data_IF_257566325174
#
_entry.id   IF_257566325174
#
_cell.length_a   1.000
_cell.length_b   1.000
_cell.length_c   1.000
_cell.angle_alpha   90.00
_cell.angle_beta   90.00
_cell.angle_gamma   90.00
#
_symmetry.space_group_name_H-M   'P 1'
#
loop_
_entity.id
_entity.type
_entity.pdbx_description
1 polymer ?
#
# COMPACT_ATOMS: atom_id res chain seq x y z
N UNK A 1 5.25 -2.06 -24.36
CA UNK A 1 5.14 -0.87 -24.15
C UNK A 1 5.99 -0.68 -22.97
N UNK A 2 6.42 -1.48 -21.79
CA UNK A 2 7.07 -2.03 -20.48
C UNK A 2 8.37 -0.72 -20.59
N UNK A 3 9.31 -0.57 -21.58
CA UNK A 3 10.26 1.02 -21.28
C UNK A 3 9.77 2.14 -21.68
N UNK A 4 8.52 2.55 -22.01
CA UNK A 4 8.07 3.76 -22.08
C UNK A 4 7.49 4.15 -20.77
N UNK A 5 6.85 3.29 -19.80
CA UNK A 5 6.36 2.79 -18.75
C UNK A 5 7.44 3.27 -17.26
N UNK A 6 8.18 2.56 -17.48
CA UNK A 6 9.47 2.12 -17.01
C UNK A 6 10.29 3.60 -17.09
N UNK A 7 10.65 3.95 -18.13
CA UNK A 7 11.36 5.40 -17.88
C UNK A 7 10.37 6.41 -17.42
N UNK A 8 9.41 6.02 -17.89
CA UNK A 8 8.16 7.64 -17.23
C UNK A 8 8.61 7.45 -15.08
N UNK A 9 8.11 6.37 -15.06
CA UNK A 9 8.40 5.75 -13.38
C UNK A 9 9.68 6.15 -12.65
N UNK A 10 10.68 5.72 -13.68
CA UNK A 10 11.87 5.96 -13.38
C UNK A 10 12.45 7.59 -12.77
N UNK A 11 11.74 8.24 -14.09
CA UNK A 11 11.81 9.93 -14.12
C UNK A 11 11.15 10.22 -12.71
N UNK A 12 9.68 10.32 -12.60
CA UNK A 12 9.07 10.54 -11.98
C UNK A 12 9.60 10.35 -10.24
N UNK A 13 9.89 8.66 -9.97
CA UNK A 13 10.57 8.45 -8.60
C UNK A 13 11.73 9.65 -8.53
N UNK A 14 12.53 9.27 -9.39
CA UNK A 14 13.73 10.49 -9.25
C UNK A 14 13.51 11.74 -8.64
N UNK A 15 12.12 12.37 -9.32
CA UNK A 15 12.31 14.17 -9.43
C UNK A 15 11.22 13.99 -8.59
N UNK A 16 10.29 13.16 -8.08
CA UNK A 16 9.14 12.96 -7.17
C UNK A 16 8.05 13.79 -7.73
N UNK A 17 8.07 13.87 -8.97
CA UNK A 17 7.37 14.71 -9.81
C UNK A 17 6.47 13.86 -11.06
N UNK A 18 5.21 14.09 -11.42
CA UNK A 18 4.32 13.78 -10.24
C UNK A 18 4.22 12.76 -9.08
N UNK A 19 3.38 13.52 -8.07
CA UNK A 19 3.15 12.69 -6.87
C UNK A 19 2.57 11.07 -7.08
N UNK A 20 2.07 11.35 -8.38
CA UNK A 20 1.24 9.70 -9.14
C UNK A 20 1.03 9.90 -10.24
N UNK A 21 1.73 8.19 -10.68
CA UNK A 21 1.30 7.83 -12.30
C UNK A 21 0.00 6.88 -12.12
N UNK A 22 -0.59 6.71 -13.31
CA UNK A 22 -1.65 6.03 -13.71
C UNK A 22 -1.38 5.56 -15.13
N UNK A 23 -1.30 4.00 -14.88
CA UNK A 23 -1.25 4.06 -16.33
C UNK A 23 -2.58 2.96 -16.99
N UNK A 24 -3.36 3.03 -17.45
CA UNK A 24 -4.87 2.41 -17.83
C UNK A 24 -3.88 1.02 -18.84
N UNK A 25 -5.16 -0.19 -19.44
CA UNK A 25 -4.82 -1.40 -20.13
C UNK A 25 -2.86 -1.32 -20.28
N UNK A 26 -2.43 -1.92 -18.83
CA UNK A 26 -1.13 -2.36 -19.17
C UNK A 26 -0.85 -3.98 -19.31
N UNK A 27 -0.14 -4.36 -20.65
CA UNK A 27 -0.13 -5.31 -20.62
C UNK A 27 0.35 -6.26 -19.12
N UNK A 28 -0.12 -7.47 -18.53
CA UNK A 28 0.53 -8.58 -17.37
C UNK A 28 1.81 -8.26 -17.41
N UNK A 29 2.75 -8.71 -18.69
CA UNK A 29 3.90 -8.77 -18.78
C UNK A 29 4.84 -7.75 -18.76
N UNK A 30 4.40 -6.29 -19.46
CA UNK A 30 5.16 -5.58 -19.50
C UNK A 30 4.65 -4.88 -17.94
N UNK A 31 3.94 -4.96 -17.08
CA UNK A 31 4.02 -4.97 -15.31
C UNK A 31 5.14 -5.60 -14.82
N UNK A 32 5.21 -6.94 -15.28
CA UNK A 32 6.07 -7.53 -14.78
C UNK A 32 7.29 -7.04 -15.44
N UNK A 33 7.94 -6.94 -16.54
CA UNK A 33 8.87 -6.44 -16.89
C UNK A 33 9.16 -5.25 -15.96
N UNK A 34 8.06 -4.13 -15.91
CA UNK A 34 8.50 -3.02 -15.31
C UNK A 34 8.73 -2.99 -13.98
N UNK A 35 8.21 -4.09 -13.08
CA UNK A 35 8.22 -4.44 -11.70
C UNK A 35 9.60 -5.08 -11.48
N UNK A 36 10.28 -6.07 -12.63
CA UNK A 36 11.57 -6.46 -12.96
C UNK A 36 12.71 -5.10 -12.53
N UNK A 37 12.34 -4.58 -13.57
CA UNK A 37 13.35 -3.69 -14.01
C UNK A 37 13.45 -2.44 -12.55
N UNK A 38 12.27 -2.38 -12.39
CA UNK A 38 12.33 -1.41 -10.84
C UNK A 38 13.09 -1.80 -9.90
N UNK A 39 13.33 -3.19 -9.55
CA UNK A 39 13.93 -3.70 -8.64
C UNK A 39 15.20 -3.95 -9.06
N UNK A 40 15.66 -3.70 -10.21
CA UNK A 40 16.77 -4.09 -10.26
C UNK A 40 17.84 -3.31 -9.58
N UNK A 41 19.09 -3.54 -8.95
CA UNK A 41 19.70 -2.89 -8.27
C UNK A 41 20.40 -1.47 -8.70
N UNK A 42 21.00 -2.01 -10.03
CA UNK A 42 21.36 -0.81 -11.40
C UNK A 42 20.72 0.78 -11.21
N UNK A 43 19.26 0.54 -10.87
CA UNK A 43 18.67 1.41 -10.79
C UNK A 43 18.66 2.94 -9.66
N UNK A 44 19.25 2.23 -8.45
CA UNK A 44 19.20 2.91 -7.21
C UNK A 44 18.57 3.45 -6.45
N UNK A 45 17.16 3.03 -6.48
CA UNK A 45 15.96 3.26 -5.80
C UNK A 45 16.02 2.98 -4.63
N UNK A 46 16.76 2.58 -3.46
CA UNK A 46 17.04 2.14 -2.60
C UNK A 46 16.79 3.23 -1.54
N UNK A 47 17.05 4.36 -1.89
CA UNK A 47 17.03 5.87 -1.30
C UNK A 47 16.09 6.58 -1.56
N UNK A 48 14.78 6.43 -2.46
CA UNK A 48 13.55 6.85 -3.14
C UNK A 48 12.41 6.56 -2.44
N UNK A 49 11.15 6.78 -1.87
CA UNK A 49 10.27 6.45 -1.30
C UNK A 49 9.48 6.44 -3.06
N UNK A 50 8.78 5.55 -2.77
CA UNK A 50 7.60 5.20 -3.56
C UNK A 50 6.82 3.86 -3.59
N UNK A 51 5.77 3.77 -4.25
CA UNK A 51 4.31 2.72 -3.79
C UNK A 51 4.04 2.15 -5.27
N UNK A 52 4.02 1.06 -5.33
CA UNK A 52 3.93 0.23 -6.88
C UNK A 52 2.36 -0.51 -6.27
N UNK A 53 1.10 -0.44 -7.27
CA UNK A 53 0.19 -1.26 -7.10
C UNK A 53 -0.28 -1.47 -8.53
N UNK A 54 -0.91 -2.99 -8.83
CA UNK A 54 -1.47 -3.18 -9.29
C UNK A 54 -2.47 -3.96 -9.54
N UNK A 55 -3.31 -3.68 -10.05
CA UNK A 55 -4.87 -3.80 -9.89
C UNK A 55 -4.69 -4.77 -11.46
N UNK A 56 -4.93 -6.23 -11.00
CA UNK A 56 -4.87 -7.36 -12.37
C UNK A 56 -5.60 -7.33 -13.24
N UNK A 57 -7.24 -7.23 -12.27
CA UNK A 57 -8.81 -7.33 -12.99
C UNK A 57 -8.50 -6.32 -13.92
N UNK A 58 -8.09 -4.97 -13.37
CA UNK A 58 -8.60 -3.67 -14.44
C UNK A 58 -7.36 -3.45 -15.26
N UNK A 59 -6.46 -4.16 -15.10
CA UNK A 59 -4.75 -4.12 -16.06
C UNK A 59 -4.33 -2.71 -16.36
N UNK A 60 -4.37 -2.34 -14.62
CA UNK A 60 -4.10 -1.15 -14.05
C UNK A 60 -2.86 -1.16 -13.16
N UNK A 61 -1.60 -0.28 -13.82
CA UNK A 61 -0.74 -0.02 -13.05
C UNK A 61 -0.70 1.74 -12.58
N UNK A 62 -0.76 1.17 -11.15
CA UNK A 62 -0.26 2.93 -10.27
C UNK A 62 0.29 2.98 -9.70
N UNK A 63 1.12 3.82 -9.75
CA UNK A 63 2.65 4.48 -8.86
C UNK A 63 2.45 5.93 -8.03
N UNK A 64 2.84 5.76 -7.11
CA UNK A 64 2.75 6.57 -5.93
C UNK A 64 3.94 7.18 -5.62
N UNK A 65 4.33 8.54 -5.77
CA UNK A 65 5.64 8.83 -4.96
C UNK A 65 5.00 9.59 -3.56
N UNK A 66 4.74 9.35 -2.08
CA UNK A 66 4.39 9.70 -1.47
C UNK A 66 4.95 10.79 -1.07
N UNK A 67 4.69 12.06 -0.47
CA UNK A 67 5.06 13.14 0.07
C UNK A 67 4.83 12.78 1.72
N UNK A 68 5.25 13.92 2.25
CA UNK A 68 4.94 14.13 3.64
C UNK A 68 3.51 14.09 4.31
N UNK A 69 2.55 14.69 3.69
CA UNK A 69 1.23 14.71 3.42
C UNK A 69 0.38 13.34 3.15
N UNK A 70 0.88 12.20 2.37
CA UNK A 70 0.58 11.11 2.38
C UNK A 70 1.06 10.02 3.41
N UNK A 71 2.33 10.83 4.24
CA UNK A 71 2.94 9.60 5.49
C UNK A 71 2.33 10.28 6.61
N UNK A 72 1.87 11.37 6.76
CA UNK A 72 1.45 12.05 8.27
C UNK A 72 0.03 11.44 9.07
N UNK A 73 -0.70 10.79 8.23
CA UNK A 73 -1.79 10.01 8.83
C UNK A 73 -1.09 8.63 9.40
N UNK A 74 -0.24 7.70 9.12
CA UNK A 74 0.55 6.62 9.44
C UNK A 74 1.37 7.18 10.77
N UNK A 75 2.21 8.62 10.86
CA UNK A 75 3.16 8.82 11.82
C UNK A 75 1.98 9.53 12.88
N UNK A 76 0.81 9.91 12.48
CA UNK A 76 -0.25 10.13 13.53
C UNK A 76 -0.52 9.33 14.09
N UNK A 77 -0.89 7.87 13.72
CA UNK A 77 -1.86 6.72 13.83
C UNK A 77 -0.75 6.13 15.35
N UNK A 78 0.23 6.01 14.60
CA UNK A 78 1.65 5.32 15.60
C UNK A 78 1.98 6.08 16.60
N UNK A 79 1.99 7.76 16.76
CA UNK A 79 1.64 8.44 17.80
C UNK A 79 0.89 7.82 18.63
N UNK A 80 0.03 7.97 18.16
CA UNK A 80 -1.54 7.74 19.24
C UNK A 80 -1.33 6.17 19.92
N UNK A 81 -1.15 5.35 18.66
CA UNK A 81 -0.62 4.07 19.66
C UNK A 81 -0.13 4.04 20.95
N UNK A 82 1.46 3.98 20.62
CA UNK A 82 2.89 4.62 21.79
C UNK A 82 1.90 5.22 22.78
N UNK A 83 1.32 6.50 22.75
CA UNK A 83 0.97 6.98 23.57
C UNK A 83 -0.30 5.92 24.48
N UNK A 84 -1.31 5.95 23.98
CA UNK A 84 -1.83 4.65 24.36
C UNK A 84 -1.52 3.78 24.92
N UNK A 85 -0.27 3.04 24.78
CA UNK A 85 0.65 2.04 25.76
C UNK A 85 0.53 2.75 27.05
N UNK A 86 1.42 3.78 26.50
CA UNK A 86 2.43 4.54 27.66
C UNK A 86 1.10 4.50 28.72
N UNK A 87 -0.05 5.18 28.43
CA UNK A 87 -1.21 5.35 29.43
C UNK A 87 -2.17 4.56 29.90
N UNK A 88 -1.08 3.53 29.18
CA UNK A 88 -1.98 1.89 29.42
C UNK A 88 -3.46 1.84 28.92
N UNK A 89 -3.74 2.61 28.01
CA UNK A 89 -5.36 2.77 27.55
C UNK A 89 -5.36 0.97 26.95
N UNK A 90 -4.26 0.93 26.17
CA UNK A 90 -4.10 -0.21 25.37
C UNK A 90 -3.02 -1.46 26.69
N UNK A 91 -3.46 -2.29 26.42
CA UNK A 91 -2.55 -3.55 27.34
C UNK A 91 -0.94 -3.86 26.56
N UNK A 92 -0.03 -4.04 27.68
CA UNK A 92 1.05 -4.02 26.67
C UNK A 92 1.25 -5.47 26.01
N UNK A 93 -0.17 -6.13 26.43
CA UNK A 93 0.00 -8.22 25.64
C UNK A 93 0.01 -7.68 24.22
N UNK A 94 -0.88 -6.60 23.96
CA UNK A 94 -1.23 -6.16 22.57
C UNK A 94 0.24 -6.32 21.47
N UNK A 95 1.04 -5.95 22.06
CA UNK A 95 2.45 -6.20 21.09
C UNK A 95 2.84 -7.86 21.34
N UNK A 96 2.41 -8.50 21.71
CA UNK A 96 1.93 -10.75 21.30
C UNK A 96 1.23 -10.44 20.41
N UNK A 97 0.03 -9.36 20.12
CA UNK A 97 -1.11 -10.11 19.22
C UNK A 97 -1.17 -9.42 17.82
N UNK A 98 0.03 -8.27 17.50
CA UNK A 98 -0.11 -7.68 16.55
C UNK A 98 0.85 -7.23 16.14
N UNK A 99 1.28 -7.32 15.13
CA UNK A 99 2.44 -6.45 14.06
C UNK A 99 1.65 -5.02 13.89
N UNK A 100 2.75 -4.09 14.09
CA UNK A 100 2.46 -2.78 13.03
C UNK A 100 3.56 -3.19 11.67
N UNK A 101 3.30 -2.77 10.35
CA UNK A 101 4.39 -2.87 9.09
C UNK A 101 4.14 -1.53 8.39
N UNK A 102 5.09 -0.85 8.26
CA UNK A 102 4.96 0.34 7.16
C UNK A 102 5.39 -0.33 6.13
N UNK A 103 4.80 -0.29 4.91
CA UNK A 103 5.29 0.12 3.35
C UNK A 103 5.04 -1.75 3.02
N UNK A 104 4.45 -2.69 3.74
CA UNK A 104 4.80 -3.68 3.28
C UNK A 104 3.73 -4.15 1.88
N UNK A 105 4.82 -5.63 1.15
CA UNK A 105 3.66 -5.71 0.11
C UNK A 105 2.92 -6.71 0.27
N UNK A 106 1.89 -6.66 -0.87
CA UNK A 106 1.19 -8.02 -0.33
C UNK A 106 0.64 -8.84 -2.57
N UNK A 107 0.61 -9.63 -2.69
CA UNK A 107 0.78 -10.16 -3.97
C UNK A 107 -0.28 -11.67 -4.06
N UNK A 108 -0.68 -12.19 -2.39
CA UNK A 108 -1.55 -13.47 -2.75
C UNK A 108 -2.78 -13.12 -2.74
N UNK A 109 -3.62 -11.99 -3.30
CA UNK A 109 -4.87 -11.51 -3.85
C UNK A 109 -5.25 -12.95 -4.38
N UNK A 110 -7.12 -13.26 -3.90
CA UNK A 110 -7.65 -14.60 -4.99
C UNK A 110 -9.04 -13.91 -5.49
N UNK A 111 -9.62 -14.91 -6.21
CA UNK A 111 -10.16 -14.93 -7.19
C UNK A 111 -10.44 -13.81 -8.25
N UNK A 112 -11.32 -12.90 -8.11
CA UNK A 112 -11.08 -11.75 -9.53
C UNK A 112 -10.04 -10.77 -9.25
N UNK A 113 -9.54 -10.85 -8.29
CA UNK A 113 -8.04 -9.92 -7.85
C UNK A 113 -7.13 -10.76 -8.05
N UNK A 114 -6.55 -12.00 -8.30
CA UNK A 114 -5.70 -12.78 -8.41
C UNK A 114 -4.66 -12.54 -9.30
N UNK A 115 -3.05 -12.03 -8.90
CA UNK A 115 -2.13 -11.68 -9.38
C UNK A 115 -2.21 -10.20 -9.43
N UNK A 116 -3.05 -9.43 -8.53
CA UNK A 116 -2.78 -8.06 -7.97
C UNK A 116 -1.79 -8.24 -7.50
N UNK A 117 -1.05 -6.78 -7.02
CA UNK A 117 0.21 -6.72 -6.21
C UNK A 117 0.21 -4.85 -5.49
N UNK A 118 -0.02 -5.00 -4.14
CA UNK A 118 -0.49 -3.69 -3.94
C UNK A 118 0.55 -3.22 -2.28
N UNK A 119 0.92 -2.72 -2.65
CA UNK A 119 1.58 -1.62 -1.55
C UNK A 119 0.79 -0.87 -0.47
N UNK A 120 0.67 -1.60 0.77
CA UNK A 120 -0.18 -0.31 1.74
C UNK A 120 0.69 0.59 2.57
N UNK A 121 0.23 1.64 3.08
CA UNK A 121 0.96 2.78 3.94
C UNK A 121 1.37 2.28 5.25
N UNK A 122 0.00 1.59 5.81
CA UNK A 122 0.91 1.00 7.33
C UNK A 122 -0.58 -0.36 7.74
N UNK A 123 -0.42 -0.97 8.09
CA UNK A 123 -1.21 -2.43 8.15
C UNK A 123 -0.42 -2.73 9.96
N UNK A 124 -1.64 -3.56 9.98
CA UNK A 124 -1.91 -4.66 11.15
C UNK A 124 -2.10 -5.82 11.49
N UNK A 125 -0.94 -6.46 11.40
CA UNK A 125 -0.96 -7.70 11.29
C UNK A 125 -1.27 -8.74 12.84
N UNK A 126 -2.58 -9.82 12.68
CA UNK A 126 -2.07 -10.43 13.69
C UNK A 126 -1.27 -11.64 13.70
N UNK A 127 -1.07 -11.81 15.26
CA UNK A 127 -0.36 -12.90 15.34
C UNK A 127 -1.13 -13.83 15.56
N UNK A 128 -0.92 -14.71 14.76
CA UNK A 128 -1.93 -16.33 14.76
C UNK A 128 -1.20 -17.33 15.14
N UNK A 129 -1.67 -18.75 14.91
CA UNK A 129 -1.06 -19.77 15.04
C UNK A 129 -1.02 -20.10 17.02
N UNK A 130 -0.86 -21.38 17.12
CA UNK A 130 -0.05 -21.54 18.78
C UNK A 130 0.99 -21.04 19.30
N UNK A 131 0.79 -20.28 20.51
CA UNK A 131 1.83 -19.22 20.92
C UNK A 131 1.77 -17.75 20.15
N UNK A 132 0.85 -17.63 19.24
CA UNK A 132 1.05 -16.48 18.58
C UNK A 132 2.47 -16.11 17.82
N UNK A 133 3.20 -17.31 17.68
CA UNK A 133 4.27 -17.75 16.66
C UNK A 133 4.34 -17.11 15.40
N UNK A 134 3.11 -16.88 14.51
CA UNK A 134 3.20 -17.05 13.00
C UNK A 134 2.40 -15.31 13.04
N UNK A 135 2.32 -14.65 11.65
CA UNK A 135 1.86 -13.38 11.38
C UNK A 135 1.06 -13.99 10.37
N UNK A 136 -0.16 -13.53 10.80
CA UNK A 136 -1.46 -13.63 9.67
C UNK A 136 -0.59 -13.63 8.11
N UNK A 137 -1.20 -14.12 7.29
CA UNK A 137 -0.88 -14.01 5.69
C UNK A 137 -1.57 -12.36 4.76
N UNK A 138 -2.84 -11.97 5.88
CA UNK A 138 -2.96 -10.48 5.37
C UNK A 138 -2.97 -9.69 6.54
N UNK A 139 -3.14 -8.63 6.76
CA UNK A 139 -3.71 -7.45 7.46
C UNK A 139 -5.06 -7.15 8.31
N UNK A 140 -5.68 -7.58 9.41
CA UNK A 140 -6.69 -7.46 9.33
C UNK A 140 -7.00 -5.61 9.37
N UNK A 141 -6.23 -4.90 9.46
CA UNK A 141 -6.37 -3.15 9.15
C UNK A 141 -5.78 -2.79 8.61
N UNK A 142 -5.94 -1.95 7.19
CA UNK A 142 -4.87 -1.15 6.79
C UNK A 142 -5.14 0.14 6.37
N UNK A 143 -4.40 0.88 6.38
CA UNK A 143 -4.53 2.18 6.29
C UNK A 143 -3.81 2.79 5.10
N UNK A 144 -4.69 3.37 4.68
CA UNK A 144 -4.07 3.87 2.84
C UNK A 144 -4.31 5.77 2.95
N UNK A 145 -3.88 6.64 2.15
CA UNK A 145 -3.80 7.66 2.50
C UNK A 145 -4.19 8.21 0.65
N UNK A 146 -4.83 8.95 0.11
CA UNK A 146 -5.20 9.50 -1.13
C UNK A 146 -5.28 10.98 -1.41
N UNK A 147 -4.75 12.07 -2.25
CA UNK A 147 -5.10 12.78 -2.45
C UNK A 147 -6.01 13.45 -3.19
N UNK A 148 -5.64 13.10 -4.78
CA UNK A 148 -6.22 13.45 -5.64
C UNK A 148 -7.20 12.28 -5.98
N UNK A 149 -7.43 10.83 -5.35
CA UNK A 149 -8.18 10.31 -6.03
C UNK A 149 -9.60 10.74 -5.74
N UNK A 150 -10.39 10.30 -6.51
CA UNK A 150 -11.93 10.22 -6.89
C UNK A 150 -12.66 9.36 -5.80
N UNK A 151 -13.13 9.14 -4.92
CA UNK A 151 -14.18 8.84 -4.10
C UNK A 151 -14.20 6.87 -4.89
N UNK A 152 -14.72 7.15 -5.47
CA UNK A 152 -15.01 5.65 -6.27
C UNK A 152 -13.67 4.54 -6.32
N UNK A 153 -12.56 5.38 -6.92
CA UNK A 153 -11.15 4.58 -6.70
C UNK A 153 -10.68 4.42 -5.87
N UNK A 154 -10.98 5.26 -4.59
CA UNK A 154 -10.84 4.72 -2.80
C UNK A 154 -11.38 3.31 -2.58
N UNK A 155 -12.69 3.98 -2.74
CA UNK A 155 -13.92 2.49 -3.01
C UNK A 155 -12.96 1.60 -3.48
N UNK A 156 -12.77 1.45 -5.01
CA UNK A 156 -12.02 -0.17 -5.64
C UNK A 156 -10.67 -0.43 -4.64
N UNK A 157 -9.99 0.71 -4.41
CA UNK A 157 -8.81 0.19 -3.81
C UNK A 157 -8.96 -0.42 -2.36
N UNK A 158 -10.11 0.06 -2.20
CA UNK A 158 -10.83 -1.00 -0.48
C UNK A 158 -10.82 -1.84 -0.74
N UNK A 159 -11.89 -2.10 -1.79
CA UNK A 159 -12.79 -3.46 -2.64
C UNK A 159 -11.07 -4.62 -2.27
N UNK A 160 -10.77 -3.91 -3.33
CA UNK A 160 -9.13 -4.82 -3.37
C UNK A 160 -8.77 -5.87 -2.27
N UNK A 161 -8.57 -4.61 -1.04
CA UNK A 161 -8.28 -5.33 -0.26
C UNK A 161 -9.04 -6.30 1.29
N UNK A 162 -10.32 -5.87 0.87
CA UNK A 162 -11.12 -7.06 1.63
C UNK A 162 -11.27 -7.98 1.20
N UNK A 163 -12.21 -7.46 -0.28
CA UNK A 163 -12.73 -9.13 -0.75
C UNK A 163 -11.37 -9.57 -1.58
N UNK A 164 -10.50 -9.31 -2.10
CA UNK A 164 -9.07 -9.75 -2.58
C UNK A 164 -8.04 -10.80 -1.54
N UNK A 165 -8.55 -10.41 -0.03
CA UNK A 165 -8.03 -10.76 0.55
C UNK A 165 -8.83 -12.31 1.34
N UNK A 166 -10.05 -12.65 0.63
CA UNK A 166 -11.39 -13.48 0.65
C UNK A 166 -11.53 -12.79 2.40
N UNK A 167 -12.08 -11.44 2.83
CA UNK A 167 -12.33 -11.23 4.12
C UNK A 167 -11.24 -10.95 5.09
N UNK A 168 -9.93 -11.38 4.41
CA UNK A 168 -9.25 -10.82 5.78
C UNK A 168 -8.73 -9.89 6.04
N UNK A 169 -8.60 -8.92 5.65
CA UNK A 169 -8.76 -7.48 5.65
C UNK A 169 -10.11 -6.81 6.49
N UNK A 170 -10.28 -6.68 7.68
CA UNK A 170 -11.81 -6.47 8.25
C UNK A 170 -11.64 -5.27 8.05
N UNK A 171 -10.89 -4.34 8.30
CA UNK A 171 -10.98 -2.69 8.04
C UNK A 171 -10.02 -1.53 7.40
N UNK A 172 -10.28 -0.75 6.24
CA UNK A 172 -9.69 -0.19 5.42
C UNK A 172 -9.84 1.50 5.83
N UNK A 173 -9.12 1.57 7.06
CA UNK A 173 -8.59 3.20 7.15
C UNK A 173 -8.20 4.35 6.18
N UNK A 174 -9.53 5.20 5.32
CA UNK A 174 -9.26 5.54 4.05
C UNK A 174 -8.78 7.01 4.63
N UNK A 175 -7.62 7.97 4.58
CA UNK A 175 -7.28 9.30 4.39
C UNK A 175 -7.42 10.04 3.88
N UNK A 176 -8.36 10.64 3.29
CA UNK A 176 -9.11 11.86 1.93
C UNK A 176 -8.24 12.76 2.16
N UNK A 177 -7.62 13.55 1.90
CA UNK A 177 -7.19 15.08 1.80
C UNK A 177 -8.22 15.64 0.27
N UNK A 178 -8.45 16.90 0.58
CA UNK A 178 -8.66 17.48 0.00
C UNK A 178 -8.37 18.73 -0.44
N UNK A 179 -7.90 18.87 -1.86
CA UNK A 179 -7.36 20.74 -2.28
C UNK A 179 -8.20 21.63 -1.88
N UNK A 180 -7.52 22.47 -1.72
CA UNK A 180 -8.35 23.88 -1.16
C UNK A 180 -9.39 24.71 -2.38
N UNK A 181 -10.55 24.42 -2.52
CA UNK A 181 -11.21 24.81 -3.56
C UNK A 181 -11.51 23.87 -4.62
N UNK A 182 -11.46 22.85 -4.10
CA UNK A 182 -12.90 21.79 -5.15
C UNK A 182 -13.60 20.76 -4.64
#
# INVERSE_FOLDING_TARGET
MSSKIFYAVLKAIKTHCPDRLIFENVDPDDFAHVLESLRHPSNRLEGYSFRIHWFSADKRLKVVMPSNLHACAASWLLKMITRALAHGLIPQVWDDTMMIMTAPEFNNFINEFAGSFKEAYLTFLPCVGPERAQIAEYPSVVLESGWSESASRLQDDAKLWQEGSGRAVRVVLQVKFYRPNQ
#
